data_IF_423000838947
#
_entry.id   IF_423000838947
#
_cell.length_a   1.000
_cell.length_b   1.000
_cell.length_c   1.000
_cell.angle_alpha   90.00
_cell.angle_beta   90.00
_cell.angle_gamma   90.00
#
_symmetry.space_group_name_H-M   'P 1'
#
loop_
_entity.id
_entity.type
_entity.pdbx_description
1 polymer ?
#
# COMPACT_ATOMS: atom_id res chain seq x y z
N UNK A 1 28.42 -15.25 -9.21
CA UNK A 1 27.75 -14.91 -7.80
C UNK A 1 27.73 -13.20 -7.18
N UNK A 2 28.99 -12.64 -7.13
CA UNK A 2 29.20 -11.53 -7.10
C UNK A 2 28.61 -10.31 -7.67
N UNK A 3 27.24 -10.69 -8.63
CA UNK A 3 26.79 -9.75 -9.60
C UNK A 3 25.75 -9.58 -8.55
N UNK A 4 24.75 -10.88 -8.16
CA UNK A 4 24.09 -10.72 -7.57
C UNK A 4 23.91 -10.36 -6.19
N UNK A 5 25.08 -10.67 -5.61
CA UNK A 5 25.62 -9.94 -4.03
C UNK A 5 25.61 -8.17 -4.24
N UNK A 6 25.79 -7.90 -5.18
CA UNK A 6 26.04 -6.73 -5.19
C UNK A 6 24.74 -6.01 -5.64
N UNK A 7 23.89 -6.62 -6.67
CA UNK A 7 22.10 -6.00 -6.76
C UNK A 7 21.76 -6.17 -4.94
N UNK A 8 21.68 -7.47 -4.43
CA UNK A 8 21.28 -8.03 -3.28
C UNK A 8 21.39 -6.23 -2.32
N UNK A 9 22.70 -6.45 -2.16
CA UNK A 9 23.20 -4.60 -1.55
C UNK A 9 22.16 -3.45 -1.72
N UNK A 10 22.58 -2.83 -3.00
CA UNK A 10 21.84 -2.04 -3.83
C UNK A 10 19.61 -2.47 -3.47
N UNK A 11 19.41 -3.40 -3.45
CA UNK A 11 18.06 -3.67 -2.85
C UNK A 11 17.48 -3.53 -1.91
N UNK A 12 18.32 -3.82 -0.73
CA UNK A 12 18.69 -3.55 0.87
C UNK A 12 18.51 -1.55 1.24
N UNK A 13 19.34 -1.53 0.64
CA UNK A 13 19.62 -0.27 0.49
C UNK A 13 18.54 0.90 0.16
N UNK A 14 17.94 0.45 -1.24
CA UNK A 14 16.33 1.04 -1.98
C UNK A 14 15.47 1.02 -0.83
N UNK A 15 15.28 -0.30 0.06
CA UNK A 15 14.14 -0.73 1.13
C UNK A 15 14.51 -0.20 2.12
N UNK A 16 15.69 0.42 2.63
CA UNK A 16 15.50 1.29 3.55
C UNK A 16 15.92 3.00 3.33
N UNK A 17 15.94 3.44 2.32
CA UNK A 17 15.60 4.56 2.02
C UNK A 17 14.16 4.81 1.35
N UNK A 18 13.24 3.79 1.28
CA UNK A 18 11.55 4.15 0.64
C UNK A 18 11.24 3.84 2.23
N UNK A 19 11.52 4.37 3.24
CA UNK A 19 10.65 3.77 4.42
C UNK A 19 9.50 5.31 4.35
N UNK A 20 9.58 6.43 3.75
CA UNK A 20 8.82 7.11 3.68
C UNK A 20 7.41 6.64 2.79
N UNK A 21 8.12 5.64 2.28
CA UNK A 21 6.58 4.33 2.07
C UNK A 21 5.65 3.84 2.90
N UNK A 22 6.09 3.84 3.98
CA UNK A 22 5.90 2.99 5.46
C UNK A 22 4.66 4.38 5.83
N UNK A 23 4.55 5.01 5.90
CA UNK A 23 3.59 6.49 6.28
C UNK A 23 2.24 6.01 6.00
N UNK A 24 1.37 6.14 6.66
CA UNK A 24 0.15 5.99 6.72
C UNK A 24 -0.54 7.11 5.72
N UNK A 25 -1.44 6.78 4.63
CA UNK A 25 -1.93 8.07 4.47
C UNK A 25 -3.54 7.90 5.12
N UNK A 26 -3.37 8.88 5.57
CA UNK A 26 -4.93 10.22 6.05
C UNK A 26 -5.64 10.70 5.04
N UNK A 27 -6.40 10.20 4.31
CA UNK A 27 -7.14 10.60 2.83
C UNK A 27 -7.25 12.27 3.90
N UNK A 28 -7.88 13.22 2.41
CA UNK A 28 -8.02 14.18 2.80
C UNK A 28 -8.94 14.68 4.09
N UNK A 29 -8.05 15.36 4.97
CA UNK A 29 -8.88 15.73 6.39
C UNK A 29 -9.93 16.89 5.96
N UNK A 30 -11.25 16.09 5.96
CA UNK A 30 -12.27 16.97 5.92
C UNK A 30 -12.17 17.76 7.55
N UNK A 31 -11.89 19.00 7.19
CA UNK A 31 -11.97 19.88 8.60
C UNK A 31 -13.68 20.06 8.27
N UNK A 32 -14.30 19.08 9.06
CA UNK A 32 -15.48 19.38 9.58
C UNK A 32 -15.34 20.68 9.84
N UNK A 33 -16.39 22.06 9.10
CA UNK A 33 -17.00 23.06 9.46
C UNK A 33 -17.93 23.35 9.97
N UNK A 34 -17.91 22.21 11.44
CA UNK A 34 -18.52 22.30 12.52
C UNK A 34 -18.96 24.03 12.75
N UNK A 35 -20.26 24.68 12.10
CA UNK A 35 -20.33 25.92 11.94
C UNK A 35 -21.92 26.31 11.70
N UNK A 36 -22.96 25.91 11.94
CA UNK A 36 -23.95 26.34 12.12
C UNK A 36 -25.34 25.39 12.26
N UNK A 37 -26.08 25.40 13.42
CA UNK A 37 -27.16 24.87 13.59
C UNK A 37 -28.07 25.73 14.16
N UNK A 38 -29.07 26.15 12.49
CA UNK A 38 -29.88 26.74 12.73
C UNK A 38 -31.57 25.78 12.99
N UNK A 39 -31.51 26.11 14.09
CA UNK A 39 -32.65 25.61 14.96
C UNK A 39 -33.73 27.12 14.51
N UNK A 40 -34.59 26.48 13.26
CA UNK A 40 -35.59 27.43 13.58
C UNK A 40 -36.86 26.29 13.32
N UNK A 41 -37.66 26.74 14.50
CA UNK A 41 -39.40 26.26 15.03
C UNK A 41 -39.95 27.39 14.23
N UNK A 42 -41.41 27.51 13.82
CA UNK A 42 -42.63 27.56 13.82
C UNK A 42 -43.66 27.60 12.40
N UNK A 43 -44.96 26.89 12.95
CA UNK A 43 -45.65 27.81 12.03
C UNK A 43 -45.96 26.94 11.06
N UNK A 44 -46.81 25.83 10.74
CA UNK A 44 -47.64 25.29 9.79
C UNK A 44 -48.86 26.54 9.59
N UNK A 45 -49.02 26.90 8.50
CA UNK A 45 -50.51 27.32 7.42
C UNK A 45 -50.19 27.35 5.92
N UNK A 46 -50.96 26.39 4.96
CA UNK A 46 -51.25 26.41 3.87
C UNK A 46 -50.58 27.33 2.48
N UNK A 47 -50.17 26.93 1.68
CA UNK A 47 -51.16 26.83 -0.05
C UNK A 47 -49.90 26.34 -1.18
N UNK A 48 -50.36 26.26 -1.96
CA UNK A 48 -49.28 25.50 -3.22
C UNK A 48 -48.92 26.08 -4.40
N UNK A 49 -47.78 26.87 -4.22
CA UNK A 49 -47.24 27.58 -5.20
C UNK A 49 -46.35 26.77 -5.68
N UNK A 50 -46.62 26.60 -7.03
CA UNK A 50 -45.26 26.14 -7.54
C UNK A 50 -44.29 27.14 -7.78
N UNK A 51 -43.16 26.69 -7.29
CA UNK A 51 -41.91 27.73 -7.04
C UNK A 51 -41.06 26.63 -7.69
N UNK A 52 -40.12 26.76 -8.62
CA UNK A 52 -39.41 26.02 -8.75
C UNK A 52 -38.38 25.42 -8.02
N UNK A 53 -38.04 24.42 -7.81
CA UNK A 53 -37.50 23.91 -6.82
C UNK A 53 -35.67 24.28 -6.30
N UNK A 54 -36.01 25.20 -6.06
CA UNK A 54 -34.33 25.67 -5.97
C UNK A 54 -33.22 24.32 -5.47
N UNK A 55 -33.98 23.41 -4.63
CA UNK A 55 -33.36 22.22 -4.07
C UNK A 55 -33.04 21.56 -5.34
N UNK A 56 -33.55 21.01 -5.96
CA UNK A 56 -33.51 20.63 -7.37
C UNK A 56 -32.15 20.64 -7.87
N UNK A 57 -31.47 21.67 -7.93
CA UNK A 57 -30.75 22.33 -8.39
C UNK A 57 -29.35 22.54 -7.41
N UNK A 58 -29.34 22.52 -6.35
CA UNK A 58 -28.78 22.46 -5.27
C UNK A 58 -28.14 20.42 -4.67
N UNK A 59 -29.37 19.65 -5.25
CA UNK A 59 -29.04 18.01 -5.03
C UNK A 59 -27.80 17.93 -6.47
N UNK A 60 -28.26 18.79 -7.54
CA UNK A 60 -27.32 18.46 -8.63
C UNK A 60 -26.14 18.54 -8.67
N UNK A 61 -25.88 19.94 -7.83
CA UNK A 61 -24.70 20.40 -7.31
C UNK A 61 -23.66 19.66 -6.60
N UNK A 62 -24.18 19.26 -5.42
CA UNK A 62 -24.30 18.63 -4.45
C UNK A 62 -23.15 17.00 -5.04
N UNK A 63 -24.74 16.28 -5.35
CA UNK A 63 -24.08 15.21 -6.06
C UNK A 63 -22.82 15.48 -7.16
N UNK A 64 -22.71 16.50 -7.90
CA UNK A 64 -21.60 16.68 -8.86
C UNK A 64 -20.31 17.10 -7.95
N UNK A 65 -20.46 17.34 -7.05
CA UNK A 65 -19.37 18.07 -6.25
C UNK A 65 -18.82 17.07 -5.18
N UNK A 66 -20.04 15.64 -4.86
CA UNK A 66 -19.33 14.65 -4.06
C UNK A 66 -18.76 14.03 -5.15
N UNK A 67 -18.97 13.26 -6.18
CA UNK A 67 -18.74 12.89 -7.67
C UNK A 67 -17.12 13.25 -7.96
N UNK A 68 -17.05 14.18 -8.15
CA UNK A 68 -15.60 15.03 -8.36
C UNK A 68 -14.66 14.87 -7.13
N UNK A 69 -15.03 14.87 -6.05
CA UNK A 69 -14.24 14.79 -4.55
C UNK A 69 -13.49 13.13 -4.05
N UNK A 70 -15.01 12.09 -5.08
CA UNK A 70 -14.73 10.83 -4.86
C UNK A 70 -13.54 10.70 -5.75
N UNK A 71 -14.03 11.07 -6.80
CA UNK A 71 -12.75 10.85 -8.13
C UNK A 71 -11.21 10.69 -7.89
N UNK A 72 -11.32 12.50 -6.88
CA UNK A 72 -10.32 12.56 -6.22
C UNK A 72 -9.32 12.46 -5.08
N UNK A 73 -10.06 11.78 -4.51
CA UNK A 73 -10.05 10.61 -3.42
C UNK A 73 -9.35 9.53 -4.06
N UNK A 74 -10.06 8.52 -5.00
CA UNK A 74 -9.61 7.21 -5.66
C UNK A 74 -8.25 7.50 -6.12
N UNK A 75 -7.90 8.66 -7.06
CA UNK A 75 -6.91 9.02 -7.50
C UNK A 75 -5.61 9.48 -6.99
N UNK A 76 -6.11 9.88 -5.37
CA UNK A 76 -4.49 10.23 -4.45
C UNK A 76 -4.58 8.68 -3.90
N UNK A 77 -5.56 8.01 -3.71
CA UNK A 77 -4.94 6.86 -3.10
C UNK A 77 -4.41 5.64 -4.31
N UNK A 78 -4.38 6.11 -5.23
CA UNK A 78 -4.08 5.20 -6.54
C UNK A 78 -2.34 5.58 -6.33
N UNK A 79 -2.24 6.78 -6.01
CA UNK A 79 -0.79 7.58 -6.13
C UNK A 79 -0.13 6.88 -4.90
N UNK A 80 -0.60 6.71 -4.19
CA UNK A 80 0.34 6.12 -3.02
C UNK A 80 0.07 4.84 -2.76
N UNK A 81 -0.85 3.41 -3.54
CA UNK A 81 -0.38 2.38 -3.93
C UNK A 81 0.06 1.91 -4.86
N UNK A 82 0.24 3.01 -6.06
CA UNK A 82 1.15 2.29 -7.01
C UNK A 82 2.61 2.33 -6.76
N UNK A 83 3.20 3.02 -6.09
CA UNK A 83 4.54 3.00 -5.75
C UNK A 83 4.74 1.74 -4.49
N UNK A 84 3.94 1.46 -3.59
CA UNK A 84 4.24 0.49 -2.97
C UNK A 84 3.94 -0.69 -3.30
N UNK A 85 3.26 -1.43 -4.31
CA UNK A 85 2.71 -2.12 -5.16
C UNK A 85 4.10 -2.55 -5.80
N UNK A 86 4.67 -1.56 -6.91
CA UNK A 86 5.67 -2.12 -7.65
C UNK A 86 6.71 -2.21 -7.12
N UNK A 87 6.91 -1.58 -5.95
CA UNK A 87 7.90 -1.90 -5.03
C UNK A 87 8.24 -2.95 -4.43
N UNK A 88 6.91 -3.89 -4.01
CA UNK A 88 6.67 -5.57 -3.57
C UNK A 88 7.15 -5.53 -4.83
N UNK A 89 6.40 -5.96 -5.76
CA UNK A 89 6.66 -6.67 -6.87
C UNK A 89 7.81 -6.76 -7.76
N UNK A 90 8.21 -5.53 -8.08
CA UNK A 90 10.29 -6.08 -8.05
C UNK A 90 11.04 -6.42 -7.07
N UNK A 91 11.25 -6.43 -6.23
CA UNK A 91 11.78 -6.83 -5.08
C UNK A 91 10.96 -8.55 -4.53
N UNK A 92 10.16 -8.91 -5.06
CA UNK A 92 9.86 -10.21 -4.88
C UNK A 92 9.67 -10.87 -6.12
N UNK A 93 9.94 -10.29 -7.47
CA UNK A 93 10.74 -10.89 -9.00
C UNK A 93 12.25 -11.04 -8.57
N UNK A 94 12.91 -9.92 -7.99
CA UNK A 94 14.59 -9.91 -7.67
C UNK A 94 14.94 -11.00 -6.41
N UNK A 95 14.00 -11.30 -5.74
CA UNK A 95 14.66 -12.32 -4.78
C UNK A 95 14.19 -14.12 -5.29
N UNK A 96 12.55 -14.00 -6.01
CA UNK A 96 12.42 -15.08 -7.00
C UNK A 96 13.42 -15.55 -7.85
N UNK A 97 14.08 -14.52 -8.51
CA UNK A 97 14.86 -14.72 -10.10
C UNK A 97 16.36 -15.23 -9.57
N UNK A 98 16.81 -14.23 -8.04
CA UNK A 98 18.03 -14.46 -7.56
C UNK A 98 18.26 -15.69 -7.44
N UNK A 99 16.94 -16.26 -6.43
CA UNK A 99 17.02 -17.40 -5.41
C UNK A 99 17.30 -18.44 -6.29
N UNK A 100 16.70 -18.64 -7.90
CA UNK A 100 16.88 -19.63 -8.39
C UNK A 100 18.26 -19.39 -9.42
N UNK A 101 18.98 -18.88 -9.28
CA UNK A 101 19.64 -18.27 -10.06
C UNK A 101 21.11 -18.41 -9.28
N UNK A 102 20.67 -18.65 -8.12
CA UNK A 102 22.19 -19.06 -7.11
C UNK A 102 22.21 -20.16 -6.67
N UNK A 103 21.07 -20.89 -6.46
CA UNK A 103 20.87 -22.66 -6.70
C UNK A 103 21.31 -23.02 -8.03
N UNK A 104 20.76 -22.36 -8.93
CA UNK A 104 21.77 -23.22 -10.21
C UNK A 104 23.21 -22.75 -10.12
N UNK A 105 23.79 -21.81 -10.03
CA UNK A 105 25.85 -21.45 -9.78
C UNK A 105 26.17 -22.46 -8.66
N UNK A 106 25.41 -22.58 -7.92
CA UNK A 106 26.31 -23.55 -6.20
C UNK A 106 25.80 -24.88 -7.21
N UNK A 107 25.13 -25.34 -7.68
CA UNK A 107 25.17 -27.05 -9.03
C UNK A 107 26.42 -26.85 -9.57
N UNK A 108 26.92 -25.55 -9.92
CA UNK A 108 28.06 -25.56 -10.98
C UNK A 108 29.26 -25.61 -10.40
N UNK A 109 29.10 -25.12 -9.31
CA UNK A 109 30.68 -24.88 -8.47
C UNK A 109 30.96 -26.53 -7.93
N UNK A 110 29.74 -26.82 -7.16
CA UNK A 110 30.17 -28.37 -6.40
C UNK A 110 30.88 -28.53 -5.60
N UNK A 111 30.94 -26.90 -4.55
CA UNK A 111 31.34 -26.85 -3.51
C UNK A 111 30.67 -27.51 -2.56
N UNK A 112 30.92 -28.16 -1.64
CA UNK A 112 29.98 -28.63 -0.29
C UNK A 112 30.06 -27.49 0.57
N UNK A 113 31.27 -26.65 0.38
CA UNK A 113 31.14 -25.57 2.03
C UNK A 113 30.96 -24.24 1.35
N UNK A 114 30.05 -24.18 -0.15
CA UNK A 114 29.43 -22.70 -0.62
C UNK A 114 28.06 -22.96 0.17
N UNK A 115 28.08 -21.77 1.00
CA UNK A 115 27.41 -20.98 1.21
C UNK A 115 26.16 -19.79 0.58
N UNK A 116 25.31 -20.00 0.08
CA UNK A 116 24.31 -19.35 -0.40
C UNK A 116 24.51 -18.07 0.02
N UNK A 117 24.26 -16.61 -0.96
CA UNK A 117 24.72 -15.25 0.24
C UNK A 117 22.76 -15.15 0.37
N UNK A 118 22.83 -14.13 1.22
CA UNK A 118 21.48 -14.00 1.68
C UNK A 118 20.96 -12.73 0.72
N UNK A 119 20.00 -12.46 0.25
CA UNK A 119 19.52 -12.41 -0.41
C UNK A 119 19.02 -10.50 0.07
N UNK A 120 17.94 -11.02 1.54
CA UNK A 120 17.48 -10.19 1.92
C UNK A 120 17.61 -10.45 3.26
N UNK A 121 18.07 -9.07 4.25
CA UNK A 121 17.87 -9.80 5.93
C UNK A 121 16.32 -9.63 6.40
N UNK A 122 16.36 -10.00 7.92
CA UNK A 122 15.39 -10.00 8.45
C UNK A 122 14.51 -8.90 8.60
N UNK A 123 15.49 -7.41 8.43
CA UNK A 123 14.84 -6.50 8.63
C UNK A 123 13.82 -5.66 7.54
N UNK A 124 14.73 -5.99 6.71
CA UNK A 124 14.40 -6.17 4.87
C UNK A 124 12.93 -6.72 4.83
N UNK A 125 12.43 -8.13 5.50
CA UNK A 125 11.31 -8.95 5.42
C UNK A 125 10.31 -7.88 6.13
N UNK A 126 10.91 -7.83 7.33
CA UNK A 126 9.96 -7.24 8.25
C UNK A 126 9.52 -5.44 8.04
N UNK A 127 10.48 -4.76 6.94
CA UNK A 127 9.36 -3.64 6.64
C UNK A 127 8.55 -4.18 5.13
N UNK A 128 8.79 -4.72 4.69
CA UNK A 128 7.97 -5.54 3.35
C UNK A 128 6.49 -5.55 3.82
N UNK A 129 6.76 -6.24 4.94
CA UNK A 129 5.07 -6.70 5.27
C UNK A 129 4.78 -5.62 6.27
N UNK A 130 5.40 -4.45 6.79
CA UNK A 130 4.60 -3.37 6.99
C UNK A 130 4.19 -2.80 5.92
N UNK A 131 4.97 -2.35 4.75
CA UNK A 131 4.37 -1.84 3.21
C UNK A 131 3.24 -2.28 2.67
N UNK A 132 3.50 -4.02 2.56
CA UNK A 132 2.40 -4.81 2.69
C UNK A 132 1.31 -4.27 2.89
N UNK A 133 1.33 -4.32 4.71
CA UNK A 133 0.29 -4.30 5.62
C UNK A 133 -0.54 -2.92 5.40
N UNK A 134 -0.02 -1.76 4.81
CA UNK A 134 -0.44 -0.52 4.47
C UNK A 134 -1.25 -0.64 3.09
N UNK A 135 -0.40 -1.30 2.33
CA UNK A 135 -1.36 -1.26 1.54
C UNK A 135 -3.17 -2.23 1.65
N UNK A 136 -2.95 -3.47 2.53
CA UNK A 136 -4.05 -4.15 2.69
C UNK A 136 -4.60 -3.15 3.66
N UNK A 137 -4.43 -2.31 4.17
CA UNK A 137 -5.58 -1.07 5.09
C UNK A 137 -6.22 0.22 3.73
N UNK A 138 -5.75 -0.75 3.15
CA UNK A 138 -6.32 0.39 1.78
C UNK A 138 -6.67 0.41 0.77
N UNK A 139 -6.86 -1.23 0.86
CA UNK A 139 -7.94 -2.38 0.05
C UNK A 139 -9.51 -1.73 -0.01
N UNK A 140 -10.01 -1.29 1.24
CA UNK A 140 -11.33 -1.09 1.32
C UNK A 140 -11.84 -0.14 0.03
N UNK A 141 -10.88 0.73 -0.47
CA UNK A 141 -11.30 1.53 -2.10
C UNK A 141 -11.12 0.83 -2.74
N UNK A 142 -10.57 -0.25 -2.95
CA UNK A 142 -10.54 -1.23 -4.62
C UNK A 142 -10.07 -2.18 -4.50
N UNK A 143 -10.53 -3.43 -4.76
CA UNK A 143 -10.59 -4.62 -4.04
C UNK A 143 -9.22 -5.79 -4.97
N UNK A 144 -8.75 -4.70 -6.14
CA UNK A 144 -7.80 -5.65 -7.60
C UNK A 144 -6.66 -5.40 -7.30
N UNK A 145 -5.64 -4.59 -6.37
CA UNK A 145 -4.40 -3.77 -6.27
C UNK A 145 -3.85 -4.54 -4.97
N UNK A 146 -3.53 -6.03 -4.47
CA UNK A 146 -2.79 -6.40 -3.29
C UNK A 146 -1.49 -6.80 -4.41
N UNK A 147 -0.04 -7.17 -3.62
CA UNK A 147 0.54 -7.20 -5.00
C UNK A 147 0.86 -8.78 -4.98
N UNK A 148 0.05 -9.49 -5.40
CA UNK A 148 0.38 -11.03 -6.02
C UNK A 148 1.21 -11.62 -5.48
N UNK A 149 2.46 -11.08 -6.19
CA UNK A 149 3.84 -11.61 -6.13
C UNK A 149 4.40 -10.92 -4.71
N UNK A 150 3.79 -10.32 -4.01
CA UNK A 150 4.66 -10.56 -2.50
C UNK A 150 4.12 -11.78 -1.94
N UNK A 151 2.72 -11.64 -1.90
CA UNK A 151 2.00 -12.86 -1.11
C UNK A 151 2.47 -14.30 -2.05
N UNK A 152 2.65 -14.62 -2.67
CA UNK A 152 2.66 -15.61 -3.59
C UNK A 152 4.07 -16.03 -4.10
N UNK A 153 5.25 -15.26 -3.69
CA UNK A 153 6.57 -15.73 -4.07
C UNK A 153 7.63 -15.59 -3.01
N UNK A 154 7.15 -14.22 -2.58
CA UNK A 154 8.31 -13.77 -1.30
C UNK A 154 8.09 -13.88 0.47
N UNK A 155 6.27 -13.96 0.66
CA UNK A 155 6.23 -14.27 1.81
C UNK A 155 6.33 -15.70 2.59
N UNK A 156 6.10 -17.01 1.25
CA UNK A 156 6.33 -18.06 1.62
C UNK A 156 7.69 -18.51 1.93
N UNK A 157 8.98 -17.67 1.67
CA UNK A 157 9.95 -17.92 1.47
C UNK A 157 10.94 -17.33 2.23
N UNK A 158 9.97 -16.44 3.54
CA UNK A 158 10.58 -15.44 4.14
C UNK A 158 10.95 -16.17 5.69
N UNK A 159 12.06 -16.60 5.91
CA UNK A 159 12.61 -17.07 6.97
C UNK A 159 12.10 -16.68 8.43
N UNK A 160 10.60 -16.62 9.15
CA UNK A 160 10.25 -15.77 10.09
C UNK A 160 11.16 -16.27 11.73
N UNK A 161 11.86 -17.08 11.74
CA UNK A 161 12.33 -17.88 12.91
C UNK A 161 13.47 -16.86 13.34
N UNK A 162 13.90 -16.15 13.06
CA UNK A 162 14.96 -15.26 13.45
C UNK A 162 14.39 -13.86 14.46
N UNK A 163 12.90 -13.91 14.76
CA UNK A 163 12.15 -13.25 16.19
C UNK A 163 12.08 -13.87 17.15
N UNK A 164 12.63 -15.27 17.99
CA UNK A 164 11.95 -16.10 18.82
C UNK A 164 13.70 -16.22 19.36
N UNK A 165 14.41 -15.82 19.27
CA UNK A 165 15.61 -15.83 20.46
C UNK A 165 15.78 -14.73 21.76
N UNK A 166 14.89 -14.83 22.45
CA UNK A 166 15.24 -14.13 23.46
C UNK A 166 14.41 -14.06 24.64
N UNK A 167 14.12 -15.33 25.42
CA UNK A 167 14.34 -15.23 26.68
C UNK A 167 14.33 -16.60 27.45
N UNK A 168 15.73 -16.33 27.70
CA UNK A 168 16.41 -17.08 28.68
C UNK A 168 16.75 -16.11 29.94
#
# INVERSE_FOLDING_TARGET
MKTIEKLSVTVKTMITALETLTRTFTGPKYETLSGTSYKHSRGSNRSPSIVPDEDSVSRFIDNRENNVQDADEHKQASEYRWPRDTLLSVISTFVHLSTKRLKELAKLINDPQLRLPELLDAKCHSRLADIAHILLKLGDYDPITISQNYFQKLLPCTNWAHETLGYY
#
